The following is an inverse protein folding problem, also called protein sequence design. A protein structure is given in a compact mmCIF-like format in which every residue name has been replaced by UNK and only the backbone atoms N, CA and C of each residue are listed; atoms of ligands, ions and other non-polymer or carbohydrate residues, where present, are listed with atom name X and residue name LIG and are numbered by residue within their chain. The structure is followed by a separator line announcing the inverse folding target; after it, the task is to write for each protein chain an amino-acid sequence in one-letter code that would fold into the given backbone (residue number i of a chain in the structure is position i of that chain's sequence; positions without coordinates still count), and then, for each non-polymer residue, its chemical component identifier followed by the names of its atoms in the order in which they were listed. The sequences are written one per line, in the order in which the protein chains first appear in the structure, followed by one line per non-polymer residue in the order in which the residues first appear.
data_IF_535080508627
#
_entry.id   IF_535080508627
#
_cell.length_a   1.000
_cell.length_b   1.000
_cell.length_c   1.000
_cell.angle_alpha   90.00
_cell.angle_beta   90.00
_cell.angle_gamma   90.00
#
_symmetry.space_group_name_H-M   'P 1'
#
loop_
_entity.id
_entity.type
_entity.pdbx_description
1 polymer ?
#
# COMPACT_ATOMS: atom_id res chain seq x y z
N UNK A 1 -9.98 -6.92 -14.76
CA UNK A 1 -10.63 -5.50 -14.61
C UNK A 1 -9.89 -4.83 -13.39
N UNK A 2 -9.31 -5.48 -12.32
CA UNK A 2 -8.37 -5.19 -11.03
C UNK A 2 -7.50 -4.76 -11.66
N UNK A 3 -6.51 -6.03 -12.75
CA UNK A 3 -5.15 -5.84 -12.62
C UNK A 3 -4.53 -5.57 -13.43
N UNK A 4 -5.71 -4.36 -14.79
CA UNK A 4 -5.58 -3.29 -15.39
C UNK A 4 -5.32 -2.47 -15.15
N UNK A 5 -6.38 -1.92 -13.83
CA UNK A 5 -6.54 -0.52 -13.23
C UNK A 5 -5.14 -0.64 -12.18
N UNK A 6 -4.74 -1.56 -11.94
CA UNK A 6 -3.60 -2.16 -10.93
C UNK A 6 -2.39 -1.15 -11.19
N UNK A 7 -1.75 -1.98 -13.10
CA UNK A 7 -1.16 -1.98 -14.13
C UNK A 7 -1.30 0.00 -14.03
N UNK A 8 -2.58 0.37 -14.49
CA UNK A 8 -1.95 2.20 -14.56
C UNK A 8 -1.76 2.84 -13.37
N UNK A 9 -2.24 2.95 -12.08
CA UNK A 9 -1.72 2.90 -10.88
C UNK A 9 -0.32 2.58 -10.90
N UNK A 10 0.11 1.62 -10.70
CA UNK A 10 1.61 1.32 -10.94
C UNK A 10 2.16 2.44 -11.90
N UNK A 11 2.36 2.46 -13.46
CA UNK A 11 2.72 3.33 -14.20
C UNK A 11 2.78 4.57 -13.56
N UNK A 12 1.60 5.54 -13.21
CA UNK A 12 1.75 6.72 -12.89
C UNK A 12 2.46 7.38 -11.63
N UNK A 13 2.13 6.17 -10.62
CA UNK A 13 2.75 6.46 -9.57
C UNK A 13 4.48 6.04 -9.96
N UNK A 14 4.94 5.03 -10.37
CA UNK A 14 6.01 5.20 -11.27
C UNK A 14 6.94 6.36 -11.28
N UNK A 15 6.19 6.76 -12.49
CA UNK A 15 6.41 8.11 -13.42
C UNK A 15 6.40 9.34 -12.83
N UNK A 16 5.47 9.64 -11.59
CA UNK A 16 5.14 10.29 -11.01
C UNK A 16 6.11 10.59 -9.26
N UNK A 17 7.01 9.56 -9.22
CA UNK A 17 8.05 9.46 -8.27
C UNK A 17 6.73 10.00 -6.92
N UNK A 18 5.66 9.02 -7.10
CA UNK A 18 5.07 9.48 -5.66
C UNK A 18 5.25 8.43 -4.41
N UNK A 19 6.19 7.30 -4.54
CA UNK A 19 6.49 6.52 -3.70
C UNK A 19 8.06 6.55 -3.14
N UNK A 20 8.10 7.25 -2.47
CA UNK A 20 9.68 7.30 -1.62
C UNK A 20 10.62 6.02 -1.85
N UNK A 21 11.61 6.17 -2.13
CA UNK A 21 12.82 5.62 -2.39
C UNK A 21 12.94 4.38 -1.30
N UNK A 22 12.95 4.79 0.06
CA UNK A 22 12.26 4.01 1.08
C UNK A 22 11.97 3.12 1.16
N UNK A 23 10.72 3.13 0.58
CA UNK A 23 9.23 2.02 0.45
C UNK A 23 9.76 0.76 0.13
N UNK A 24 9.60 -0.26 0.42
CA UNK A 24 10.03 -1.50 -0.01
C UNK A 24 8.57 -2.48 -0.21
N UNK A 25 7.73 -2.69 0.95
CA UNK A 25 6.52 -2.83 0.34
C UNK A 25 5.77 -2.64 -1.07
N UNK A 26 5.18 -3.70 -1.54
CA UNK A 26 4.38 -3.83 -2.32
C UNK A 26 4.94 -2.97 -3.55
N UNK A 27 6.11 -2.81 -3.71
CA UNK A 27 7.15 -1.63 -4.59
C UNK A 27 7.54 -2.87 -5.70
N UNK A 28 6.94 -2.77 -7.19
CA UNK A 28 7.98 -3.78 -7.92
C UNK A 28 9.94 -4.00 -8.09
N UNK A 29 10.32 -4.96 -7.91
CA UNK A 29 12.09 -5.22 -7.73
C UNK A 29 12.37 -4.44 -6.74
N UNK A 30 11.34 -4.48 -5.57
CA UNK A 30 11.56 -4.33 -3.72
C UNK A 30 11.60 -5.55 -3.33
N UNK A 31 12.01 -5.84 -2.20
CA UNK A 31 11.01 -7.05 -1.06
C UNK A 31 12.24 -6.52 -0.17
N UNK A 32 11.33 -7.65 0.72
CA UNK A 32 11.93 -7.77 2.35
C UNK A 32 13.62 -7.49 2.20
N UNK A 33 14.18 -8.03 2.10
CA UNK A 33 15.36 -8.33 1.74
C UNK A 33 16.23 -7.33 1.70
N UNK A 34 15.85 -6.55 0.21
CA UNK A 34 16.39 -5.61 0.18
C UNK A 34 16.60 -4.38 1.19
N UNK A 35 14.84 -4.25 1.30
CA UNK A 35 14.59 -3.25 2.77
C UNK A 35 15.68 -3.77 3.95
N UNK A 36 16.07 -4.81 4.20
CA UNK A 36 16.63 -5.23 5.63
C UNK A 36 18.27 -4.78 4.98
N UNK A 37 18.28 -5.39 4.14
CA UNK A 37 19.96 -4.60 3.71
C UNK A 37 20.18 -3.34 3.21
N UNK A 38 19.24 -2.25 2.80
CA UNK A 38 18.96 -0.97 3.03
C UNK A 38 19.43 -0.35 4.77
N UNK A 39 18.62 -1.05 5.05
CA UNK A 39 18.28 -0.90 7.16
C UNK A 39 19.72 -0.75 7.45
N UNK A 40 20.45 -1.50 7.23
CA UNK A 40 21.44 -2.64 7.90
C UNK A 40 22.58 -1.24 7.09
N UNK A 41 22.43 -1.22 5.84
CA UNK A 41 23.77 -0.59 5.29
C UNK A 41 23.76 0.98 5.96
N UNK A 42 22.38 2.16 6.35
CA UNK A 42 22.28 3.21 6.99
C UNK A 42 22.88 2.68 8.33
N UNK A 43 22.25 1.67 9.36
CA UNK A 43 23.10 1.88 10.61
C UNK A 43 24.18 1.29 10.49
N UNK A 44 24.66 0.30 9.81
CA UNK A 44 26.28 0.53 10.51
C UNK A 44 27.05 1.50 9.81
N UNK A 45 26.77 2.86 8.71
CA UNK A 45 27.40 3.87 8.42
C UNK A 45 27.22 4.76 9.94
N UNK A 46 26.39 5.08 10.58
CA UNK A 46 25.72 5.71 11.83
C UNK A 46 27.11 5.12 12.76
N UNK A 47 26.92 3.91 12.97
CA UNK A 47 27.75 3.43 14.12
C UNK A 47 29.53 3.21 13.73
N UNK A 48 29.94 3.19 12.41
CA UNK A 48 31.34 3.54 11.73
C UNK A 48 31.65 4.77 11.81
N UNK A 49 30.47 5.67 12.25
CA UNK A 49 31.31 7.47 12.31
C UNK A 49 30.54 7.40 13.87
N UNK A 50 30.58 6.50 14.66
CA UNK A 50 30.55 6.65 16.19
C UNK A 50 29.33 7.28 16.50
N UNK A 51 27.95 7.72 16.11
CA UNK A 51 27.09 8.00 16.22
C UNK A 51 26.42 6.75 17.06
N UNK A 52 24.95 7.30 17.60
CA UNK A 52 23.96 6.53 18.42
C UNK A 52 22.81 6.73 17.63
N UNK A 53 22.28 5.16 17.20
CA UNK A 53 21.23 4.81 16.56
C UNK A 53 20.29 3.91 17.43
N UNK A 54 19.11 4.51 17.52
CA UNK A 54 17.92 4.13 18.18
C UNK A 54 16.75 3.98 16.78
N UNK A 55 15.98 2.99 16.77
CA UNK A 55 15.25 2.09 15.74
C UNK A 55 13.27 2.14 16.47
N UNK A 56 12.88 2.77 15.77
CA UNK A 56 11.50 2.66 15.93
C UNK A 56 10.50 1.72 14.90
N UNK A 57 10.03 0.71 15.68
CA UNK A 57 9.15 -0.01 14.90
C UNK A 57 7.87 0.01 14.73
N UNK A 58 7.09 0.69 13.78
CA UNK A 58 5.40 0.55 14.19
C UNK A 58 4.92 0.45 12.82
N UNK A 59 3.34 -0.51 13.78
CA UNK A 59 2.28 -1.56 13.52
C UNK A 59 1.02 -0.88 13.41
N UNK A 60 0.44 -0.95 12.03
CA UNK A 60 -1.12 -0.62 12.16
C UNK A 60 -1.69 -1.70 12.36
N UNK A 61 -2.72 -1.87 13.83
CA UNK A 61 -3.40 -2.87 13.72
C UNK A 61 -4.57 -2.93 12.46
N UNK A 62 -4.72 -3.71 11.99
CA UNK A 62 -5.90 -3.77 11.08
C UNK A 62 -5.65 -2.44 10.05
N UNK A 63 -4.62 -2.31 9.28
CA UNK A 63 -4.20 -1.27 8.24
C UNK A 63 -5.39 -0.97 7.17
N UNK A 64 -6.21 -2.34 6.65
CA UNK A 64 -6.69 -2.76 5.80
C UNK A 64 -8.46 -2.30 6.04
N UNK A 65 -8.50 -2.84 7.22
CA UNK A 65 -9.92 -2.63 7.34
C UNK A 65 -9.80 -1.18 8.19
N UNK A 66 -9.11 -0.31 8.40
CA UNK A 66 -9.31 0.71 9.64
C UNK A 66 -8.79 2.00 8.97
N UNK A 67 -8.26 1.83 6.95
CA UNK A 67 -8.20 3.06 6.47
C UNK A 67 -9.27 3.63 6.04
N UNK A 68 -9.47 4.90 6.40
CA UNK A 68 -10.44 6.17 6.16
C UNK A 68 -10.85 6.04 4.27
N UNK A 69 -12.10 5.33 3.83
CA UNK A 69 -12.17 5.35 2.43
C UNK A 69 -11.82 6.97 1.66
N UNK A 70 -12.48 7.96 2.72
CA UNK A 70 -12.60 9.33 2.55
C UNK A 70 -11.08 10.27 2.02
N UNK A 71 -10.28 9.13 3.29
CA UNK A 71 -8.90 9.99 3.23
C UNK A 71 -7.94 9.33 2.00
N UNK A 72 -8.26 8.22 1.09
CA UNK A 72 -7.69 7.50 0.62
C UNK A 72 -7.78 7.89 -0.88
N UNK A 73 -9.54 8.16 -0.98
CA UNK A 73 -9.71 9.03 -2.09
C UNK A 73 -8.83 10.52 -2.58
N UNK A 74 -9.37 10.91 -1.06
CA UNK A 74 -8.52 12.19 -0.96
C UNK A 74 -6.94 12.38 -1.69
N UNK A 75 -6.01 11.70 -1.16
CA UNK A 75 -4.82 10.69 -1.57
C UNK A 75 -4.34 10.75 -2.83
N UNK A 76 -5.35 9.53 -3.51
CA UNK A 76 -5.47 9.63 -5.07
C UNK A 76 -5.53 10.52 -5.89
N UNK A 77 -6.67 11.59 -5.67
CA UNK A 77 -6.57 12.78 -6.09
C UNK A 77 -5.70 13.87 -6.46
N UNK A 78 -4.96 14.10 -4.95
CA UNK A 78 -3.86 14.96 -5.09
C UNK A 78 -2.54 14.15 -5.21
N UNK A 79 -2.85 12.48 -5.77
CA UNK A 79 -1.59 11.96 -6.62
C UNK A 79 -1.20 12.23 -7.86
N UNK A 80 -2.66 13.52 -8.83
CA UNK A 80 -2.58 13.47 -9.99
C UNK A 80 -3.06 12.00 -10.42
N UNK A 81 -3.96 11.33 -10.18
CA UNK A 81 -4.73 10.01 -10.70
C UNK A 81 -5.87 10.19 -11.27
N UNK A 82 -5.67 10.16 -12.71
CA UNK A 82 -7.31 10.44 -13.56
C UNK A 82 -8.71 9.90 -12.73
N UNK A 83 -9.28 10.93 -13.33
CA UNK A 83 -11.14 10.65 -11.90
C UNK A 83 -11.83 9.77 -12.64
N UNK A 84 -11.12 9.19 -13.59
CA UNK A 84 -12.01 7.54 -14.25
C UNK A 84 -11.16 6.42 -13.18
N UNK A 85 -9.56 6.58 -13.06
CA UNK A 85 -9.26 5.63 -12.16
C UNK A 85 -9.90 6.00 -10.46
N UNK A 86 -9.71 6.98 -10.52
CA UNK A 86 -10.04 7.35 -9.15
C UNK A 86 -11.39 6.53 -8.76
N UNK A 87 -12.46 7.01 -9.96
CA UNK A 87 -14.06 6.98 -9.67
C UNK A 87 -13.79 4.81 -9.51
N UNK A 88 -13.06 4.18 -10.32
CA UNK A 88 -13.18 2.71 -9.97
C UNK A 88 -13.04 2.49 -9.05
N UNK A 89 -11.66 2.90 -7.95
CA UNK A 89 -11.39 2.60 -7.00
C UNK A 89 -12.54 3.24 -6.15
N UNK A 90 -13.00 4.31 -5.72
CA UNK A 90 -14.13 4.25 -5.05
C UNK A 90 -15.55 4.06 -5.09
N UNK A 91 -15.76 3.67 -6.84
CA UNK A 91 -16.55 2.45 -6.89
C UNK A 91 -15.93 0.86 -6.33
N UNK A 92 -15.58 0.26 -6.12
CA UNK A 92 -14.51 -1.06 -5.42
C UNK A 92 -14.84 -0.65 -4.32
N UNK A 93 -14.45 0.41 -3.55
CA UNK A 93 -14.33 0.56 -1.79
C UNK A 93 -15.98 0.55 -1.54
N UNK A 94 -16.67 0.85 -1.97
CA UNK A 94 -18.34 1.64 -2.15
C UNK A 94 -19.30 -0.41 -1.73
N UNK A 95 -19.97 -0.28 -0.96
CA UNK A 95 -20.85 -1.20 -0.77
C UNK A 95 -20.11 -2.76 -0.72
N UNK A 96 -18.94 -3.31 -0.33
CA UNK A 96 -18.73 -4.51 -0.46
C UNK A 96 -19.51 -4.96 0.53
N UNK A 97 -19.97 -6.09 -0.68
CA UNK A 97 -20.46 -7.90 0.48
C UNK A 97 -19.52 -8.70 0.31
N UNK A 98 -19.40 -9.44 1.31
CA UNK A 98 -18.26 -11.09 1.13
C UNK A 98 -19.19 -11.86 1.23
N UNK A 99 -18.91 -12.47 0.28
CA UNK A 99 -19.57 -14.04 0.47
C UNK A 99 -18.90 -15.16 0.55
N UNK A 100 -18.80 -16.38 1.22
CA UNK A 100 -17.75 -17.28 1.90
C UNK A 100 -19.10 -18.17 1.54
N UNK A 101 -18.42 -19.30 0.75
CA UNK A 101 -19.66 -20.49 0.10
C UNK A 101 -18.55 -21.68 1.10
N UNK A 102 -19.41 -22.20 1.73
CA UNK A 102 -19.08 -24.03 2.58
C UNK A 102 -19.85 -24.85 2.29
N UNK A 103 -19.34 -25.61 1.60
CA UNK A 103 -19.65 -26.99 1.19
C UNK A 103 -21.32 -26.90 1.07
N UNK A 104 -21.63 -26.63 0.02
CA UNK A 104 -22.84 -26.22 -0.64
C UNK A 104 -23.93 -25.31 -0.20
N UNK A 105 -23.70 -24.74 0.72
CA UNK A 105 -24.61 -23.54 1.76
C UNK A 105 -24.11 -22.13 1.33
N UNK A 106 -24.62 -21.11 0.68
CA UNK A 106 -24.34 -20.05 0.83
C UNK A 106 -24.80 -19.24 2.14
N UNK A 107 -23.97 -18.46 3.22
CA UNK A 107 -24.31 -18.06 3.71
C UNK A 107 -23.50 -16.51 3.32
N UNK A 108 -24.74 -15.44 3.37
CA UNK A 108 -24.46 -13.70 2.48
C UNK A 108 -24.00 -12.81 4.42
N UNK A 109 -23.01 -12.82 4.63
CA UNK A 109 -22.90 -11.71 5.54
C UNK A 109 -22.41 -10.42 5.54
N UNK A 110 -23.30 -9.39 6.15
CA UNK A 110 -22.78 -7.49 5.80
C UNK A 110 -21.38 -7.46 6.57
N UNK A 111 -20.12 -6.83 6.16
CA UNK A 111 -19.07 -6.55 7.05
C UNK A 111 -19.38 -5.48 7.49
#
# INVERSE_FOLDING_TARGET
MEQLILGVINKHVEEKKVIRSGQHGFTRGKSWLTNLIAFYDDMTSWVDEGRAADVLYLDFSKAFDTVSHNILISKLRKCELDEWTVSCVENWLNGRAQRVVISSTSLVGGL
#
